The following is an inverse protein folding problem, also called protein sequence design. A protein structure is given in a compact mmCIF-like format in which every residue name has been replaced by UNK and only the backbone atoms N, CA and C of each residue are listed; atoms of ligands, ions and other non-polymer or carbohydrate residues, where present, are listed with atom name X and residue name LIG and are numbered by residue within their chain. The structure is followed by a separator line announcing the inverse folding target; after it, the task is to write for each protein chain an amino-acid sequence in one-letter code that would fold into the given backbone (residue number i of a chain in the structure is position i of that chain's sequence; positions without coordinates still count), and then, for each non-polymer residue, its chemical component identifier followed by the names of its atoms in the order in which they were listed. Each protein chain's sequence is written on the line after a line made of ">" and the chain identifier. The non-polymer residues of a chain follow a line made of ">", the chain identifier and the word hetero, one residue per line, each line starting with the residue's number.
data_IF_203598328386
#
_entry.id   IF_203598328386
#
_cell.length_a   1.000
_cell.length_b   1.000
_cell.length_c   1.000
_cell.angle_alpha   90.00
_cell.angle_beta   90.00
_cell.angle_gamma   90.00
#
_symmetry.space_group_name_H-M   'P 1'
#
loop_
_entity.id
_entity.type
_entity.pdbx_description
1 polymer ?
#
# COMPACT_ATOMS: atom_id res chain seq x y z
N UNK A 1 -12.58 29.18 -3.88
CA UNK A 1 -13.34 28.66 -5.04
C UNK A 1 -12.43 27.64 -5.65
N UNK A 2 -11.33 27.53 -5.11
CA UNK A 2 -10.35 26.32 -5.87
C UNK A 2 -10.33 24.70 -5.63
N UNK A 3 -11.49 24.21 -4.79
CA UNK A 3 -11.75 22.91 -3.70
C UNK A 3 -12.14 22.17 -5.12
N UNK A 4 -13.27 22.90 -6.27
CA UNK A 4 -13.00 21.63 -7.25
C UNK A 4 -12.50 21.19 -8.39
N UNK A 5 -11.43 21.93 -8.40
CA UNK A 5 -10.62 22.02 -9.68
C UNK A 5 -9.28 21.06 -8.94
N UNK A 6 -9.12 21.11 -7.72
CA UNK A 6 -8.31 19.83 -7.35
C UNK A 6 -8.87 18.10 -7.01
N UNK A 7 -10.24 18.54 -6.58
CA UNK A 7 -10.76 16.87 -7.00
C UNK A 7 -10.80 15.98 -8.00
N UNK A 8 -10.74 17.42 -9.16
CA UNK A 8 -10.81 17.11 -10.44
C UNK A 8 -9.67 16.35 -10.46
N UNK A 9 -8.37 16.76 -10.48
CA UNK A 9 -6.99 16.31 -10.42
C UNK A 9 -6.89 15.21 -9.88
N UNK A 10 -7.16 14.75 -8.57
CA UNK A 10 -6.89 14.19 -7.78
C UNK A 10 -7.84 12.87 -8.02
N UNK A 11 -8.87 12.69 -8.58
CA UNK A 11 -9.89 11.49 -9.74
C UNK A 11 -9.09 11.01 -11.03
N UNK A 12 -8.55 12.33 -11.22
CA UNK A 12 -8.00 11.92 -13.00
C UNK A 12 -6.53 11.38 -12.27
N UNK A 13 -6.17 11.38 -11.69
CA UNK A 13 -4.82 10.84 -10.93
C UNK A 13 -5.20 9.19 -10.60
N UNK A 14 -6.49 9.25 -9.43
CA UNK A 14 -6.75 8.25 -9.28
C UNK A 14 -7.41 6.79 -10.48
N UNK A 15 -7.26 7.38 -11.96
CA UNK A 15 -8.45 6.77 -12.64
C UNK A 15 -6.83 6.25 -13.59
N UNK A 16 -5.55 7.03 -13.69
CA UNK A 16 -4.27 7.12 -14.52
C UNK A 16 -3.44 5.89 -13.44
N UNK A 17 -4.04 5.53 -12.30
CA UNK A 17 -3.16 4.96 -11.46
C UNK A 17 -3.60 3.34 -11.43
N UNK A 18 -5.33 3.34 -11.31
CA UNK A 18 -6.02 2.23 -11.50
C UNK A 18 -6.56 1.73 -12.56
N UNK A 19 -5.75 2.33 -14.17
CA UNK A 19 -6.15 1.35 -14.71
C UNK A 19 -4.74 0.23 -15.64
N UNK A 20 -5.59 -0.46 -16.27
CA UNK A 20 -4.50 -1.58 -16.64
C UNK A 20 -4.72 -1.87 -18.10
N UNK A 21 -3.80 -1.59 -18.83
CA UNK A 21 -2.11 -1.22 -18.28
C UNK A 21 -2.54 -0.36 -17.49
N UNK A 22 -1.20 0.23 -16.41
CA UNK A 22 -1.17 1.47 -15.61
C UNK A 22 -0.86 2.15 -16.63
N UNK A 23 -1.72 4.05 -16.61
CA UNK A 23 -0.84 4.80 -16.82
C UNK A 23 0.09 5.58 -15.92
N UNK A 24 0.17 5.21 -14.43
CA UNK A 24 1.03 6.04 -13.72
C UNK A 24 0.77 5.10 -12.83
N UNK A 25 2.50 5.00 -12.06
CA UNK A 25 2.33 4.01 -10.64
C UNK A 25 3.38 5.07 -9.42
N UNK A 26 2.64 4.39 -8.12
CA UNK A 26 3.31 5.12 -7.21
C UNK A 26 4.80 4.05 -7.04
N UNK A 27 5.77 4.82 -7.27
CA UNK A 27 7.53 4.22 -6.38
C UNK A 27 7.44 5.06 -5.17
N UNK A 28 8.17 4.18 -4.20
CA UNK A 28 7.59 4.63 -2.85
C UNK A 28 8.89 3.89 -1.85
N UNK A 29 10.29 3.74 -2.11
CA UNK A 29 11.29 3.61 -1.47
C UNK A 29 11.58 4.64 -0.27
N UNK A 30 12.29 5.73 -0.70
CA UNK A 30 12.74 6.67 0.38
C UNK A 30 11.44 7.98 -0.08
N UNK A 31 11.01 8.37 -1.16
CA UNK A 31 10.17 9.52 -1.15
C UNK A 31 9.20 9.05 -2.12
N UNK A 32 7.66 9.45 -1.67
CA UNK A 32 6.76 9.06 -2.86
C UNK A 32 6.74 9.42 -3.93
N UNK A 33 7.00 8.87 -5.05
CA UNK A 33 7.35 9.61 -6.24
C UNK A 33 6.16 8.76 -7.39
N UNK A 34 5.01 9.90 -7.81
CA UNK A 34 4.54 9.18 -9.49
C UNK A 34 5.27 9.33 -10.43
N UNK A 35 5.19 8.00 -10.95
CA UNK A 35 5.71 7.88 -11.92
C UNK A 35 5.16 7.06 -13.21
N UNK A 36 5.37 8.07 -14.46
CA UNK A 36 4.81 7.14 -15.56
C UNK A 36 5.06 5.94 -16.31
N UNK A 37 3.77 4.99 -16.77
CA UNK A 37 3.47 4.26 -17.46
C UNK A 37 4.83 3.68 -17.98
N UNK A 38 5.55 4.46 -18.84
CA UNK A 38 6.23 4.41 -19.49
C UNK A 38 7.79 3.89 -19.45
N UNK A 39 7.67 4.44 -17.64
CA UNK A 39 8.95 3.95 -17.07
C UNK A 39 8.89 2.74 -16.60
N UNK A 40 7.56 2.09 -16.53
CA UNK A 40 7.46 0.25 -15.75
C UNK A 40 8.63 -0.54 -15.63
N UNK A 41 9.46 -0.53 -16.84
CA UNK A 41 10.07 -1.84 -17.76
C UNK A 41 10.98 -1.42 -16.73
N UNK A 42 11.63 0.15 -15.75
CA UNK A 42 13.28 -0.15 -14.99
C UNK A 42 12.44 -0.98 -13.40
N UNK A 43 11.22 -0.83 -13.24
CA UNK A 43 10.53 -1.08 -11.56
C UNK A 43 9.89 -2.57 -11.97
N UNK A 44 10.14 -3.09 -13.17
CA UNK A 44 9.03 -4.72 -13.13
C UNK A 44 10.22 -5.69 -13.70
N UNK A 45 9.90 -7.00 -13.57
CA UNK A 45 10.25 -8.02 -14.06
C UNK A 45 9.44 -8.42 -15.47
N UNK A 46 10.08 -9.30 -16.00
CA UNK A 46 9.17 -9.90 -17.42
C UNK A 46 8.89 -11.25 -16.79
N UNK A 47 7.76 -11.68 -16.46
CA UNK A 47 7.30 -13.23 -16.39
C UNK A 47 6.50 -14.08 -17.44
N UNK A 48 6.27 -13.09 -19.24
CA UNK A 48 6.27 -13.61 -20.13
C UNK A 48 6.12 -13.11 -21.07
N UNK A 49 7.00 -13.47 -22.13
CA UNK A 49 6.72 -12.40 -23.29
C UNK A 49 6.17 -12.59 -24.45
N UNK A 50 4.76 -13.21 -24.28
CA UNK A 50 3.55 -13.42 -25.31
C UNK A 50 2.72 -13.66 -24.58
N UNK A 51 1.70 -13.02 -23.86
CA UNK A 51 1.54 -11.21 -24.31
C UNK A 51 2.67 -11.00 -23.40
N UNK A 52 3.42 -9.67 -23.59
CA UNK A 52 4.51 -9.01 -22.89
C UNK A 52 4.13 -8.79 -21.49
N UNK A 53 4.07 -9.82 -19.98
CA UNK A 53 3.74 -9.17 -19.02
C UNK A 53 5.01 -9.04 -18.08
N UNK A 54 4.39 -7.75 -17.18
CA UNK A 54 5.54 -6.67 -16.57
C UNK A 54 4.69 -7.00 -15.20
N UNK A 55 5.39 -7.26 -14.42
CA UNK A 55 5.01 -7.58 -12.44
C UNK A 55 5.68 -6.66 -12.08
N UNK A 56 5.40 -5.79 -11.15
CA UNK A 56 6.22 -5.16 -9.77
C UNK A 56 6.73 -6.35 -9.21
N UNK A 57 7.77 -6.36 -8.76
CA UNK A 57 8.35 -7.62 -8.06
C UNK A 57 8.17 -7.44 -6.69
N UNK A 58 7.00 -8.32 -6.11
CA UNK A 58 7.18 -8.63 -4.65
C UNK A 58 7.34 -10.24 -4.00
N UNK A 59 7.85 -10.66 -3.03
CA UNK A 59 8.02 -11.24 -2.49
C UNK A 59 6.98 -12.45 -2.44
N UNK A 60 5.49 -11.70 -2.13
CA UNK A 60 4.20 -13.29 -2.41
C UNK A 60 4.24 -13.04 -3.80
N UNK A 61 5.32 -12.85 -4.89
CA UNK A 61 4.85 -13.30 -6.21
C UNK A 61 5.87 -14.64 -6.64
N UNK A 62 5.02 -15.66 -7.71
CA UNK A 62 6.09 -16.17 -8.39
C UNK A 62 6.50 -15.80 -9.32
N UNK A 63 7.94 -16.27 -10.16
CA UNK A 63 8.58 -16.38 -11.15
C UNK A 63 7.58 -15.88 -13.12
N UNK A 64 6.50 -16.67 -12.67
CA UNK A 64 5.15 -16.43 -13.51
C UNK A 64 4.44 -15.33 -13.08
N UNK A 65 4.53 -14.72 -12.28
CA UNK A 65 3.68 -13.17 -11.93
C UNK A 65 2.70 -13.61 -11.17
N UNK A 66 2.13 -15.27 -10.28
CA UNK A 66 1.09 -15.44 -9.42
C UNK A 66 1.52 -15.41 -8.10
N UNK A 67 0.62 -15.20 -7.03
CA UNK A 67 0.53 -14.75 -6.15
C UNK A 67 0.74 -15.91 -4.89
N UNK A 68 1.93 -16.05 -4.51
CA UNK A 68 2.10 -17.08 -2.72
C UNK A 68 1.32 -16.75 -2.07
N UNK A 69 -0.07 -17.43 -1.64
CA UNK A 69 -0.70 -17.40 -1.21
C UNK A 69 -0.12 -17.84 0.59
N UNK A 70 0.75 -18.55 0.88
CA UNK A 70 1.46 -19.04 1.58
C UNK A 70 2.27 -17.23 2.22
N UNK A 71 2.91 -17.00 1.41
CA UNK A 71 4.08 -15.73 1.72
C UNK A 71 2.87 -14.50 1.92
N UNK A 72 1.98 -14.57 1.01
CA UNK A 72 1.00 -13.52 1.32
C UNK A 72 0.16 -13.65 2.96
N UNK A 73 -0.17 -14.86 3.46
CA UNK A 73 -0.55 -14.64 4.37
C UNK A 73 0.22 -14.99 5.46
N UNK A 74 1.26 -15.24 5.69
CA UNK A 74 2.51 -14.79 6.57
C UNK A 74 2.72 -13.43 6.58
N UNK A 75 2.78 -12.85 5.67
CA UNK A 75 2.92 -11.46 5.02
C UNK A 75 1.93 -10.71 6.37
N UNK A 76 0.55 -10.83 6.00
CA UNK A 76 -0.68 -10.60 6.53
C UNK A 76 -0.94 -10.33 7.92
N UNK A 77 -0.14 -11.85 8.85
CA UNK A 77 -0.03 -12.43 10.20
C UNK A 77 1.01 -11.43 10.94
N UNK A 78 1.95 -11.37 10.07
CA UNK A 78 3.18 -10.49 10.78
C UNK A 78 2.59 -9.34 11.20
N UNK A 79 2.15 -8.22 10.06
CA UNK A 79 1.42 -7.09 10.20
C UNK A 79 0.38 -7.16 11.45
N UNK A 80 -0.73 -7.63 11.35
CA UNK A 80 -1.59 -8.14 12.12
C UNK A 80 -0.80 -8.18 13.75
N UNK A 81 0.29 -9.33 13.55
CA UNK A 81 0.79 -9.50 14.72
C UNK A 81 1.13 -8.66 15.79
N UNK A 82 1.64 -7.42 14.46
CA UNK A 82 2.54 -6.60 15.15
C UNK A 82 1.45 -5.63 15.90
N UNK A 83 0.79 -5.03 15.12
CA UNK A 83 -0.70 -4.27 15.80
C UNK A 83 -1.43 -4.53 16.71
N UNK A 84 -1.66 -5.95 16.90
CA UNK A 84 -2.46 -6.50 18.17
C UNK A 84 -1.71 -6.35 19.36
N UNK A 85 -0.03 -6.68 19.08
CA UNK A 85 0.93 -6.79 20.09
C UNK A 85 0.57 -5.09 20.53
N UNK A 86 0.80 -4.16 20.01
CA UNK A 86 1.16 -3.00 19.96
C UNK A 86 -0.62 -2.06 19.23
N UNK A 87 -1.20 -1.83 19.67
CA UNK A 87 -2.59 -1.15 19.21
C UNK A 87 -2.69 0.38 19.29
N UNK A 88 -2.22 1.04 18.44
CA UNK A 88 -2.45 2.05 18.26
C UNK A 88 -1.02 2.51 17.69
N UNK A 89 -0.02 1.44 17.11
CA UNK A 89 1.32 1.72 16.64
C UNK A 89 1.68 2.65 15.33
N UNK A 90 2.15 3.71 15.35
CA UNK A 90 2.09 4.50 14.24
C UNK A 90 2.86 3.98 12.88
N UNK A 91 2.60 3.96 11.29
CA UNK A 91 2.84 3.54 10.33
C UNK A 91 4.37 3.57 10.06
N UNK A 92 4.99 4.91 10.65
CA UNK A 92 6.37 4.48 10.50
C UNK A 92 7.78 3.76 11.62
N UNK A 93 6.59 3.81 12.36
CA UNK A 93 7.20 2.45 13.61
C UNK A 93 7.23 0.97 13.17
N UNK A 94 5.80 1.14 12.79
CA UNK A 94 4.77 -0.49 12.21
C UNK A 94 6.06 -1.10 10.88
N UNK A 95 6.34 -0.01 10.14
CA UNK A 95 7.15 -0.45 8.87
C UNK A 95 8.47 -0.55 9.90
N UNK A 96 9.20 0.69 10.20
CA UNK A 96 10.85 0.09 11.23
C UNK A 96 10.64 -1.31 11.94
N UNK A 97 10.00 -1.73 12.46
CA UNK A 97 9.67 -3.14 12.90
C UNK A 97 10.10 -4.48 11.75
N UNK A 98 8.77 -4.01 10.88
CA UNK A 98 8.98 -5.07 9.69
C UNK A 98 10.25 -5.13 8.84
N UNK A 99 11.09 -4.53 8.94
CA UNK A 99 12.23 -3.36 7.77
C UNK A 99 13.20 -4.86 7.45
N UNK A 100 13.70 -5.72 8.11
CA UNK A 100 13.93 -6.68 8.51
C UNK A 100 13.95 -7.93 7.85
N UNK A 101 12.50 -7.86 6.80
CA UNK A 101 11.68 -8.64 5.96
C UNK A 101 10.88 -8.24 4.94
N UNK A 102 10.39 -6.81 5.36
CA UNK A 102 9.73 -6.59 4.28
C UNK A 102 10.00 -5.13 3.85
N UNK A 103 9.80 -4.64 2.40
CA UNK A 103 9.96 -3.63 2.35
C UNK A 103 8.96 -2.13 2.00
N UNK A 104 9.46 -0.98 2.43
CA UNK A 104 8.50 -0.53 2.10
C UNK A 104 7.07 -0.18 1.75
N UNK A 105 6.77 -0.30 0.28
CA UNK A 105 6.11 -0.74 -0.73
C UNK A 105 5.12 -1.96 -0.18
N UNK A 106 5.89 -2.79 0.58
CA UNK A 106 5.17 -4.41 0.49
C UNK A 106 4.32 -3.91 1.95
N UNK A 107 4.99 -3.33 3.16
CA UNK A 107 3.95 -3.13 4.07
C UNK A 107 2.96 -2.36 3.73
N UNK A 108 2.70 -1.47 2.55
CA UNK A 108 2.08 -0.29 2.59
C UNK A 108 0.95 -1.60 1.66
N UNK A 109 1.41 -2.26 0.54
CA UNK A 109 0.64 -3.39 0.16
C UNK A 109 -0.56 -3.94 0.98
N UNK A 110 0.25 -4.40 2.10
CA UNK A 110 -0.40 -5.42 2.96
C UNK A 110 -1.16 -4.29 3.91
N UNK A 111 -1.12 -3.48 4.58
CA UNK A 111 -1.97 -2.18 5.21
C UNK A 111 -3.15 -2.07 4.19
N UNK A 112 -2.82 -1.57 3.13
CA UNK A 112 -3.89 -1.49 2.11
C UNK A 112 -4.59 -2.55 1.98
N UNK A 113 -4.54 -3.92 1.88
CA UNK A 113 -5.24 -5.40 1.65
C UNK A 113 -6.53 -5.36 2.73
N UNK A 114 -5.65 -5.36 4.35
CA UNK A 114 -6.21 -5.23 5.79
C UNK A 114 -7.13 -4.48 5.79
N UNK A 115 -7.16 -3.00 5.30
CA UNK A 115 -7.95 -1.83 5.72
C UNK A 115 -9.08 -2.13 4.54
N UNK A 116 -8.86 -2.67 3.48
CA UNK A 116 -9.75 -2.88 2.75
C UNK A 116 -10.77 -3.68 3.03
N UNK A 117 -10.29 -5.09 3.13
CA UNK A 117 -11.03 -5.88 4.09
C UNK A 117 -11.51 -5.54 5.33
N UNK A 118 -11.77 -4.25 6.29
CA UNK A 118 -12.10 -4.23 7.52
C UNK A 118 -11.71 -4.74 8.19
N UNK A 119 -9.76 -5.57 8.02
CA UNK A 119 -9.48 -5.97 9.53
C UNK A 119 -8.73 -5.34 10.43
N UNK A 120 -8.63 -4.03 9.89
CA UNK A 120 -7.28 -2.89 10.19
C UNK A 120 -8.48 -1.33 10.07
N UNK A 121 -8.48 -0.69 11.26
CA UNK A 121 -8.82 0.65 11.14
C UNK A 121 -7.77 1.64 11.21
N UNK A 122 -7.55 2.57 10.77
CA UNK A 122 -6.68 3.83 10.14
C UNK A 122 -7.42 5.24 10.88
N UNK A 123 -6.73 5.79 11.91
CA UNK A 123 -6.37 6.94 12.51
C UNK A 123 -5.58 7.87 11.94
N UNK A 124 -5.53 8.85 11.69
CA UNK A 124 -4.49 9.88 11.08
C UNK A 124 -4.95 10.98 12.18
N UNK A 125 -4.12 12.21 12.10
CA UNK A 125 -4.20 13.16 12.48
C UNK A 125 -4.87 13.87 11.57
N UNK A 126 -5.68 15.41 11.63
CA UNK A 126 -6.16 16.55 10.57
C UNK A 126 -5.63 16.56 9.18
N UNK A 127 -4.20 16.70 9.56
CA UNK A 127 -3.25 17.20 8.29
C UNK A 127 -3.25 16.24 7.20
N UNK A 128 -3.30 14.90 7.29
CA UNK A 128 -3.41 13.48 6.47
C UNK A 128 -4.75 12.93 6.46
N UNK A 129 -5.25 13.65 7.38
CA UNK A 129 -7.22 12.75 7.01
C UNK A 129 -7.79 12.92 5.68
N UNK A 130 -7.31 14.35 4.91
CA UNK A 130 -7.45 15.14 3.91
C UNK A 130 -7.05 13.88 2.69
N UNK A 131 -5.74 13.87 3.09
CA UNK A 131 -4.87 12.24 2.19
C UNK A 131 -5.97 11.38 1.82
N UNK A 132 -6.20 10.63 3.26
CA UNK A 132 -7.24 9.58 3.32
C UNK A 132 -8.26 9.32 2.06
N UNK A 133 -8.74 10.66 1.21
CA UNK A 133 -9.42 10.40 0.38
C UNK A 133 -8.78 10.28 -1.12
N UNK A 134 -7.33 10.50 -0.80
CA UNK A 134 -6.39 10.22 -1.93
C UNK A 134 -6.56 8.34 -2.57
N UNK A 135 -6.87 7.61 -3.85
CA UNK A 135 -6.53 6.61 -3.96
C UNK A 135 -5.21 6.13 -4.13
N UNK A 136 -4.92 5.29 -3.24
CA UNK A 136 -3.04 4.74 -2.71
C UNK A 136 -2.88 5.67 -1.98
N UNK A 137 -3.17 6.87 -1.51
CA UNK A 137 -2.68 7.70 0.04
C UNK A 137 -1.82 7.34 0.47
N UNK A 138 -1.48 6.02 1.07
CA UNK A 138 -0.63 4.93 1.52
C UNK A 138 0.55 5.08 1.49
N UNK A 139 0.82 5.15 -0.15
CA UNK A 139 1.84 4.91 -0.78
C UNK A 139 2.40 6.64 -1.23
N UNK A 140 0.97 7.64 -1.13
CA UNK A 140 1.99 8.78 -1.57
C UNK A 140 2.04 9.73 0.28
N UNK A 141 2.17 8.92 1.27
CA UNK A 141 3.11 9.60 2.84
C UNK A 141 4.25 9.54 2.00
N UNK A 142 4.41 10.74 2.97
CA UNK A 142 6.25 10.38 3.41
C UNK A 142 6.41 10.10 4.55
N UNK A 143 7.70 10.29 5.34
CA UNK A 143 7.91 9.82 6.30
C UNK A 143 7.53 10.22 7.42
N UNK A 144 7.31 11.64 7.49
CA UNK A 144 6.85 12.34 8.76
C UNK A 144 4.99 11.89 8.27
N UNK A 145 4.73 12.66 7.51
CA UNK A 145 2.74 11.93 7.60
C UNK A 145 2.68 10.05 7.87
N UNK A 146 3.90 10.00 7.58
CA UNK A 146 3.11 8.12 8.48
C UNK A 146 3.67 8.28 9.80
N UNK A 147 4.22 8.92 10.20
CA UNK A 147 4.24 9.31 11.44
C UNK A 147 3.28 9.83 12.70
N UNK A 148 2.01 10.33 11.77
CA UNK A 148 0.98 10.79 12.38
C UNK A 148 -0.20 9.98 11.73
N UNK A 149 0.40 8.52 11.48
CA UNK A 149 -0.96 7.82 10.54
C UNK A 149 -1.31 6.35 11.86
N UNK A 150 -1.89 6.29 12.68
CA UNK A 150 -1.93 5.53 13.54
C UNK A 150 -3.16 4.10 12.98
N UNK A 151 -2.86 2.74 13.31
CA UNK A 151 -3.14 1.38 13.22
C UNK A 151 -3.72 0.66 14.29
N UNK A 152 -5.05 0.36 14.26
CA UNK A 152 -5.77 -0.65 15.27
C UNK A 152 -6.26 -1.62 14.64
N UNK A 153 -6.47 -2.68 15.20
CA UNK A 153 -7.60 -4.04 14.94
C UNK A 153 -8.89 -3.61 15.00
N UNK A 154 -9.53 -3.51 13.68
CA UNK A 154 -11.18 -3.25 13.60
C UNK A 154 -11.94 -3.64 14.49
N UNK A 155 -12.82 -3.05 15.42
CA UNK A 155 -13.60 -3.30 16.27
C UNK A 155 -14.75 -4.33 15.97
N UNK A 156 -14.81 -4.94 14.64
CA UNK A 156 -16.01 -5.43 13.97
C UNK A 156 -15.59 -7.00 14.02
N UNK A 157 -14.32 -6.82 13.44
CA UNK A 157 -13.81 -8.15 13.29
C UNK A 157 -13.27 -8.90 14.41
N UNK A 158 -13.87 -10.32 15.12
CA UNK A 158 -13.17 -10.95 15.73
C UNK A 158 -11.54 -11.70 15.45
N UNK A 159 -10.30 -11.32 15.88
CA UNK A 159 -9.13 -12.01 15.51
C UNK A 159 -9.19 -13.37 15.13
N UNK A 160 -10.40 -13.92 15.73
CA UNK A 160 -10.41 -15.28 15.53
C UNK A 160 -11.91 -15.96 15.33
N UNK A 161 -12.02 -16.60 14.22
CA UNK A 161 -13.65 -16.77 13.88
C UNK A 161 -13.17 -18.74 13.11
N UNK A 162 -13.94 -19.44 14.19
CA UNK A 162 -13.45 -21.11 13.69
C UNK A 162 -14.48 -21.82 12.55
#
# INVERSE_FOLDING_TARGET
>A
MFAGSQQRILGLVHKMTSTSPRILFWACYNVPTLVAGDYCGSWSVIVSDDPLTLVSPRRWLDPRGYRLDSAWSAALRAVVGVIFLHPGIRQAELRWRLRAIYDRPEVLDLLSSLQQEGVLECRAEACVETAKMLPGWLLALDEEEERMVFWFIAKKRRWYQV
#
